data_IF_961333500103
#
_entry.id   IF_961333500103
#
_cell.length_a   1.000
_cell.length_b   1.000
_cell.length_c   1.000
_cell.angle_alpha   90.00
_cell.angle_beta   90.00
_cell.angle_gamma   90.00
#
_symmetry.space_group_name_H-M   'P 1'
#
loop_
_entity.id
_entity.type
_entity.pdbx_description
1 polymer ?
#
# COMPACT_ATOMS: atom_id res chain seq x y z
N UNK A 1 13.45 -4.48 -18.71
CA UNK A 1 13.58 -4.46 -17.02
C UNK A 1 12.16 -4.34 -17.21
N UNK A 2 11.01 -4.32 -16.66
CA UNK A 2 10.18 -4.02 -15.82
C UNK A 2 9.73 -2.31 -15.43
N UNK A 3 9.28 -1.38 -15.53
CA UNK A 3 8.93 -0.16 -15.21
C UNK A 3 8.65 -0.28 -13.68
N UNK A 4 9.80 0.23 -13.13
CA UNK A 4 10.03 0.27 -11.51
C UNK A 4 8.94 0.67 -10.89
N UNK A 5 8.30 2.06 -11.57
CA UNK A 5 7.33 2.91 -11.13
C UNK A 5 5.54 2.04 -11.33
N UNK A 6 5.87 1.22 -12.46
CA UNK A 6 4.62 0.62 -12.89
C UNK A 6 4.65 -0.65 -11.80
N UNK A 7 6.02 -1.15 -11.90
CA UNK A 7 5.82 -2.43 -10.51
C UNK A 7 5.32 -2.50 -9.46
N UNK A 8 5.75 -1.00 -8.92
CA UNK A 8 5.11 -0.31 -7.45
C UNK A 8 4.01 0.20 -7.64
N UNK A 9 3.07 0.92 -8.68
CA UNK A 9 1.93 0.84 -8.75
C UNK A 9 1.14 -0.48 -8.84
N UNK A 10 1.36 -0.94 -9.63
CA UNK A 10 0.52 -2.57 -9.11
C UNK A 10 0.80 -2.86 -8.14
N UNK A 11 1.99 -3.62 -7.24
CA UNK A 11 1.81 -3.63 -6.18
C UNK A 11 1.47 -2.97 -4.77
N UNK A 12 0.60 -1.08 -5.41
CA UNK A 12 0.23 -0.86 -4.11
C UNK A 12 -1.37 -1.01 -4.36
N UNK A 13 -1.53 -1.19 -5.47
CA UNK A 13 -3.02 -1.09 -5.67
C UNK A 13 -3.38 -2.89 -5.10
N UNK A 14 -2.80 -3.45 -5.37
CA UNK A 14 -3.03 -5.30 -4.70
C UNK A 14 -3.25 -4.69 -3.46
N UNK A 15 -2.51 -4.15 -2.30
CA UNK A 15 -2.42 -3.99 -1.37
C UNK A 15 -3.27 -3.76 -0.54
N UNK A 16 -3.68 -2.16 -1.16
CA UNK A 16 -5.02 -1.49 -1.21
C UNK A 16 -6.26 -2.07 -1.26
N UNK A 17 -6.64 -3.06 -2.31
CA UNK A 17 -7.68 -4.21 -2.86
C UNK A 17 -7.51 -4.58 -1.58
N UNK A 18 -6.92 -5.50 -1.05
CA UNK A 18 -6.61 -6.35 -0.38
C UNK A 18 -6.67 -6.01 1.21
N UNK A 19 -6.55 -4.86 1.80
CA UNK A 19 -7.09 -3.76 3.04
C UNK A 19 -8.62 -4.12 2.69
N UNK A 20 -9.07 -3.36 2.08
CA UNK A 20 -10.41 -3.30 1.62
C UNK A 20 -11.02 -4.43 1.45
N UNK A 21 -10.69 -5.70 0.91
CA UNK A 21 -11.51 -6.89 0.87
C UNK A 21 -11.24 -7.07 2.64
N UNK A 22 -10.26 -6.75 3.37
CA UNK A 22 -10.15 -7.52 4.98
C UNK A 22 -11.10 -6.76 5.66
N UNK A 23 -11.30 -5.52 5.25
CA UNK A 23 -12.28 -4.52 6.43
C UNK A 23 -13.71 -5.04 6.07
N UNK A 24 -14.05 -5.31 4.82
CA UNK A 24 -15.28 -5.61 4.39
C UNK A 24 -15.60 -6.89 4.99
N UNK A 25 -14.74 -8.09 5.04
CA UNK A 25 -14.63 -9.38 4.84
C UNK A 25 -15.26 -9.65 7.05
N UNK A 26 -14.43 -8.46 7.74
CA UNK A 26 -14.53 -9.01 8.95
C UNK A 26 -15.17 -8.19 9.64
N UNK A 27 -15.50 -8.99 11.03
CA UNK A 27 -16.62 -8.23 12.01
C UNK A 27 -15.89 -8.11 13.48
N UNK A 28 -14.70 -8.19 13.53
CA UNK A 28 -13.97 -7.24 14.62
C UNK A 28 -13.04 -6.16 14.72
N UNK A 29 -13.82 -5.60 15.46
CA UNK A 29 -13.38 -4.07 15.17
C UNK A 29 -12.35 -4.00 15.37
N UNK A 30 -11.44 -4.53 16.39
CA UNK A 30 -9.51 -4.35 16.36
C UNK A 30 -9.23 -4.66 15.23
N UNK A 31 -9.26 -6.03 14.54
CA UNK A 31 -8.84 -6.19 13.34
C UNK A 31 -9.22 -5.36 12.19
N UNK A 32 -10.33 -4.92 12.02
CA UNK A 32 -10.66 -3.78 11.20
C UNK A 32 -10.11 -2.10 10.84
N UNK A 33 -9.74 -1.97 12.44
CA UNK A 33 -8.69 -0.74 12.80
C UNK A 33 -7.37 -0.58 12.35
N UNK A 34 -6.53 -2.38 12.57
CA UNK A 34 -5.47 -2.39 12.07
C UNK A 34 -5.04 -2.16 10.72
N UNK A 35 -6.32 -2.95 9.86
CA UNK A 35 -6.65 -2.87 8.44
C UNK A 35 -6.88 -1.63 7.67
N UNK A 36 -7.03 -0.34 8.63
CA UNK A 36 -7.33 0.82 8.53
C UNK A 36 -6.09 1.47 8.39
N UNK A 37 -5.06 1.13 9.14
CA UNK A 37 -3.94 1.59 9.30
C UNK A 37 -3.02 1.50 7.95
N UNK A 38 -2.94 0.18 7.74
CA UNK A 38 -2.23 -0.19 7.06
C UNK A 38 -2.43 -0.15 5.55
N UNK A 39 -4.06 0.54 5.67
CA UNK A 39 -4.58 0.23 3.88
C UNK A 39 -4.36 2.20 3.61
N UNK A 40 -4.10 3.29 4.58
CA UNK A 40 -4.21 4.46 4.81
C UNK A 40 -2.57 4.37 4.43
N UNK A 41 -1.82 3.75 4.92
CA UNK A 41 0.18 3.48 4.66
C UNK A 41 0.07 2.94 3.23
N UNK A 42 -0.69 2.36 2.89
CA UNK A 42 -0.34 1.48 1.42
C UNK A 42 -1.34 2.87 0.60
N UNK A 43 -1.87 3.95 0.85
CA UNK A 43 -2.65 5.26 -0.32
C UNK A 43 -1.51 6.15 0.15
N UNK A 44 -0.94 6.20 1.17
CA UNK A 44 0.61 7.43 0.81
C UNK A 44 1.41 6.36 0.21
N UNK A 45 1.71 5.60 0.08
CA UNK A 45 2.73 4.37 -0.70
C UNK A 45 2.41 4.82 -2.15
N UNK A 46 1.03 4.60 -2.49
CA UNK A 46 0.78 4.76 -3.85
C UNK A 46 1.13 5.93 -4.60
N UNK A 47 0.87 7.39 -3.71
CA UNK A 47 0.77 9.11 -4.01
C UNK A 47 2.42 8.72 -4.06
N UNK A 48 3.41 8.91 -3.59
CA UNK A 48 4.36 8.86 -3.54
C UNK A 48 4.98 8.22 -4.50
N UNK A 49 4.79 7.02 -5.02
CA UNK A 49 5.57 6.35 -5.84
C UNK A 49 4.36 7.07 -7.37
N UNK A 50 3.47 7.37 -7.37
CA UNK A 50 3.35 8.59 -8.39
C UNK A 50 3.84 9.80 -8.73
N UNK A 51 4.62 10.74 -7.17
CA UNK A 51 5.36 11.92 -7.52
C UNK A 51 6.79 11.56 -7.52
N UNK A 52 6.90 10.30 -7.84
CA UNK A 52 8.65 9.88 -7.96
C UNK A 52 9.52 10.01 -6.94
N UNK A 53 8.63 9.75 -5.71
CA UNK A 53 9.13 10.00 -4.50
C UNK A 53 9.59 8.34 -3.79
N UNK A 54 10.31 8.54 -2.76
CA UNK A 54 10.61 6.50 -2.37
C UNK A 54 9.42 6.58 -1.76
N UNK A 55 9.10 4.89 -1.64
CA UNK A 55 8.01 4.70 -1.12
C UNK A 55 7.88 4.40 0.60
N UNK A 56 8.71 4.40 0.93
CA UNK A 56 9.08 4.16 2.05
C UNK A 56 10.63 5.39 2.45
N UNK A 57 10.14 6.20 3.04
CA UNK A 57 11.16 7.40 3.07
C UNK A 57 11.94 6.69 4.26
N UNK A 58 11.96 6.06 5.62
CA UNK A 58 12.34 5.86 6.44
C UNK A 58 13.30 4.32 6.06
N UNK A 59 13.49 4.20 4.68
CA UNK A 59 13.36 2.71 4.56
C UNK A 59 14.70 2.58 3.23
N UNK A 60 15.92 2.17 3.14
CA UNK A 60 16.63 2.28 1.92
C UNK A 60 16.06 1.02 0.81
N UNK A 61 15.12 1.56 0.35
CA UNK A 61 14.39 1.00 -0.88
C UNK A 61 13.42 1.69 -1.66
N UNK A 62 13.48 1.11 -2.84
CA UNK A 62 13.04 1.55 -4.45
C UNK A 62 11.29 0.77 -4.53
N UNK A 63 11.50 -0.48 -3.56
CA UNK A 63 10.42 -1.43 -4.59
C UNK A 63 9.34 -1.59 -3.21
N UNK A 64 7.74 -0.82 -3.50
CA UNK A 64 7.00 -1.82 -2.88
C UNK A 64 6.70 -3.39 -2.71
N UNK A 65 6.36 -3.91 -1.42
CA UNK A 65 6.84 -4.95 -1.23
C UNK A 65 6.00 -6.02 -2.05
#
# INVERSE_FOLDING_TARGET
MKNLKEDNIQKSLWHIKRHCENIEKNTDVLRRKIELLHLKESVEILKRVFNDEKPYPNLDREEVF
#
